data_IF_681754482375
#
_entry.id   IF_681754482375
#
_cell.length_a   1.000
_cell.length_b   1.000
_cell.length_c   1.000
_cell.angle_alpha   90.00
_cell.angle_beta   90.00
_cell.angle_gamma   90.00
#
_symmetry.space_group_name_H-M   'P 1'
#
loop_
_entity.id
_entity.type
_entity.pdbx_description
1 polymer ?
#
# COMPACT_ATOMS: atom_id res chain seq x y z
N UNK A 1 4.69 -3.12 -8.64
CA UNK A 1 4.04 -3.65 -10.16
C UNK A 1 4.83 -2.71 -11.16
N UNK A 2 4.82 -3.50 -12.42
CA UNK A 2 5.32 -2.81 -13.21
C UNK A 2 4.82 -1.75 -14.17
N UNK A 3 4.40 -0.79 -13.03
CA UNK A 3 3.69 0.27 -13.98
C UNK A 3 4.06 1.29 -13.55
N UNK A 4 4.56 2.66 -13.97
CA UNK A 4 4.45 4.01 -13.56
C UNK A 4 3.52 4.68 -12.55
N UNK A 5 2.84 4.00 -12.84
CA UNK A 5 1.35 4.66 -11.77
C UNK A 5 1.47 4.18 -10.35
N UNK A 6 2.11 2.83 -10.05
CA UNK A 6 2.49 1.97 -8.85
C UNK A 6 3.24 3.10 -8.04
N UNK A 7 2.64 3.80 -7.69
CA UNK A 7 3.52 5.23 -6.65
C UNK A 7 2.33 5.53 -5.47
N UNK A 8 2.65 5.03 -4.28
CA UNK A 8 2.13 5.31 -3.07
C UNK A 8 2.07 6.71 -2.95
N UNK A 9 2.50 7.85 -3.06
CA UNK A 9 3.02 9.14 -3.03
C UNK A 9 4.01 9.94 -3.28
N UNK A 10 4.30 11.25 -2.92
CA UNK A 10 5.37 11.67 -4.14
C UNK A 10 5.14 13.21 -2.85
N UNK A 11 6.61 13.34 -2.89
CA UNK A 11 7.15 14.56 -2.10
C UNK A 11 7.04 14.21 -0.37
N UNK A 12 6.78 13.31 0.53
CA UNK A 12 6.14 13.27 1.74
C UNK A 12 7.43 12.79 2.13
N UNK A 13 7.62 13.82 3.57
CA UNK A 13 8.24 14.07 4.34
C UNK A 13 8.59 12.57 5.16
N UNK A 14 9.63 11.64 5.35
CA UNK A 14 9.73 10.61 5.94
C UNK A 14 10.85 11.00 6.77
N UNK A 15 11.11 10.22 8.06
CA UNK A 15 12.32 10.11 8.85
C UNK A 15 13.58 9.04 7.94
N UNK A 16 14.59 8.87 8.65
CA UNK A 16 15.00 8.03 8.12
C UNK A 16 15.17 6.75 7.85
N UNK A 17 14.75 6.06 6.79
CA UNK A 17 14.32 4.35 7.09
C UNK A 17 14.95 3.59 6.55
N UNK A 18 14.98 2.32 7.06
CA UNK A 18 15.86 1.03 6.62
C UNK A 18 14.81 0.08 6.12
N UNK A 19 15.27 -0.97 5.43
CA UNK A 19 14.51 -2.22 5.23
C UNK A 19 14.41 -2.92 6.28
N UNK A 20 12.86 -3.28 6.31
CA UNK A 20 12.31 -3.77 7.65
C UNK A 20 11.40 -3.02 8.37
N UNK A 21 11.51 -1.37 8.44
CA UNK A 21 10.73 -0.34 8.58
C UNK A 21 9.41 -0.59 8.26
N UNK A 22 8.34 -0.30 9.07
CA UNK A 22 6.79 -0.46 8.34
C UNK A 22 6.24 1.19 8.24
N UNK A 23 5.10 1.05 7.07
CA UNK A 23 4.79 2.33 6.83
C UNK A 23 3.39 1.88 6.92
N UNK A 24 2.25 3.22 7.30
CA UNK A 24 1.14 2.62 7.47
C UNK A 24 0.14 3.90 6.60
N UNK A 25 -0.81 3.12 5.39
CA UNK A 25 -1.16 4.43 4.91
C UNK A 25 -2.68 4.10 5.57
N UNK A 26 -2.94 5.61 5.91
CA UNK A 26 -4.18 5.97 7.12
C UNK A 26 -5.31 5.92 6.25
N UNK A 27 -6.55 5.66 6.54
CA UNK A 27 -8.03 6.18 6.22
C UNK A 27 -8.35 5.38 4.76
N UNK A 28 -7.92 4.19 4.87
CA UNK A 28 -7.93 3.36 3.57
C UNK A 28 -9.16 2.43 3.63
N UNK A 29 -10.17 2.84 4.53
CA UNK A 29 -11.43 1.41 4.73
C UNK A 29 -12.46 1.88 3.84
N UNK A 30 -12.38 3.03 3.01
CA UNK A 30 -13.25 3.40 2.02
C UNK A 30 -12.53 3.06 0.76
N UNK A 31 -13.29 2.36 -0.15
CA UNK A 31 -12.66 2.40 -1.92
C UNK A 31 -11.38 1.38 -2.34
N UNK A 32 -10.71 1.35 -0.73
CA UNK A 32 -9.09 0.57 -0.65
C UNK A 32 -9.72 -0.70 -1.47
N UNK A 33 -9.95 -2.02 -0.61
CA UNK A 33 -9.89 -3.21 -0.51
C UNK A 33 -11.19 -3.88 -1.86
N UNK A 34 -12.34 -3.08 -1.82
CA UNK A 34 -13.27 -3.07 -3.07
C UNK A 34 -12.88 -2.92 -4.17
N UNK A 35 -11.57 -2.33 -4.10
CA UNK A 35 -10.84 -2.14 -5.80
C UNK A 35 -9.49 -2.64 -5.80
N UNK A 36 -8.88 -3.64 -4.97
CA UNK A 36 -8.08 -4.64 -5.10
C UNK A 36 -8.07 -5.60 -6.02
N UNK A 37 -6.87 -6.12 -6.78
CA UNK A 37 -6.51 -7.09 -7.84
C UNK A 37 -5.99 -8.07 -7.36
N UNK A 38 -5.90 -9.10 -8.23
CA UNK A 38 -4.73 -9.60 -8.48
C UNK A 38 -3.13 -9.44 -9.27
N UNK A 39 -3.69 -8.09 -9.71
CA UNK A 39 -2.79 -8.00 -10.58
C UNK A 39 -1.19 -8.38 -10.61
N UNK A 40 -0.28 -8.41 -11.21
CA UNK A 40 1.10 -9.13 -11.30
C UNK A 40 1.13 -10.36 -10.66
N UNK A 41 0.03 -10.82 -10.36
CA UNK A 41 -0.24 -12.34 -9.17
C UNK A 41 0.45 -12.12 -8.29
N UNK A 42 -0.15 -11.22 -7.77
CA UNK A 42 0.09 -10.73 -5.99
C UNK A 42 -1.49 -10.42 -5.66
N UNK A 43 -1.06 -11.59 -4.47
CA UNK A 43 -2.56 -11.68 -3.40
C UNK A 43 -2.91 -10.24 -3.30
N UNK A 44 -4.40 -9.81 -2.90
CA UNK A 44 -4.81 -8.44 -2.26
C UNK A 44 -4.22 -8.68 -0.65
N UNK A 45 -3.93 -7.69 0.03
CA UNK A 45 -3.30 -7.12 1.64
C UNK A 45 -4.23 -7.56 2.28
N UNK A 46 -3.91 -9.04 3.32
CA UNK A 46 -5.29 -9.44 4.29
C UNK A 46 -5.65 -8.32 4.85
N UNK A 47 -6.99 -8.52 5.30
CA UNK A 47 -7.50 -7.73 6.62
C UNK A 47 -8.14 -8.18 7.29
N UNK A 48 -7.71 -8.03 8.70
CA UNK A 48 -7.95 -8.63 10.39
C UNK A 48 -8.66 -7.38 10.88
N UNK A 49 -9.82 -7.84 11.71
CA UNK A 49 -10.83 -7.52 12.55
C UNK A 49 -10.16 -7.61 13.49
N UNK A 50 -10.39 -6.62 14.54
CA UNK A 50 -9.81 -6.61 16.19
C UNK A 50 -11.11 -6.81 16.92
#
# INVERSE_FOLDING_TARGET
ICETGDRLGSERWLPPTREGDVLAILNTGAYGRVMSSHYNLREPAAEVLI
#
